data_IF_099155639973
#
_entry.id   IF_099155639973
#
_cell.length_a   1.000
_cell.length_b   1.000
_cell.length_c   1.000
_cell.angle_alpha   90.00
_cell.angle_beta   90.00
_cell.angle_gamma   90.00
#
_symmetry.space_group_name_H-M   'P 1'
#
loop_
_entity.id
_entity.type
_entity.pdbx_description
1 polymer ?
#
# COMPACT_ATOMS: atom_id res chain seq x y z
N UNK A 1 -13.20 19.12 57.65
CA UNK A 1 -13.83 19.31 56.17
C UNK A 1 -13.02 18.45 55.36
N UNK A 2 -14.56 17.70 54.89
CA UNK A 2 -16.12 17.98 54.34
C UNK A 2 -15.43 18.63 52.38
N UNK A 3 -15.53 17.78 51.43
CA UNK A 3 -16.65 16.90 50.92
C UNK A 3 -15.75 16.34 49.53
N UNK A 4 -15.67 15.07 49.27
CA UNK A 4 -16.62 14.64 48.32
C UNK A 4 -17.34 15.30 47.30
N UNK A 5 -16.63 15.13 45.87
CA UNK A 5 -17.94 15.72 44.78
C UNK A 5 -17.91 14.05 44.36
N UNK A 6 -19.32 13.73 44.56
CA UNK A 6 -20.16 12.52 43.98
C UNK A 6 -20.65 12.70 42.66
N UNK A 7 -20.47 12.06 41.50
CA UNK A 7 -20.99 12.67 40.45
C UNK A 7 -22.88 11.40 40.51
N UNK A 8 -23.73 11.83 40.91
CA UNK A 8 -25.09 10.63 40.80
C UNK A 8 -25.20 10.34 39.12
N UNK A 9 -26.12 9.00 39.06
CA UNK A 9 -27.19 8.41 38.35
C UNK A 9 -27.36 9.40 36.83
N UNK A 10 -27.24 7.93 36.09
CA UNK A 10 -28.66 7.63 35.68
C UNK A 10 -28.47 6.42 34.91
N UNK A 11 -28.31 5.31 35.45
CA UNK A 11 -28.36 3.79 35.01
C UNK A 11 -29.96 3.86 35.03
N UNK A 12 -30.55 4.11 33.67
CA UNK A 12 -32.52 4.47 33.53
C UNK A 12 -32.31 2.79 33.05
N UNK A 13 -32.84 1.89 34.00
CA UNK A 13 -33.63 0.60 33.91
C UNK A 13 -34.98 0.57 33.85
N UNK A 14 -35.40 0.24 32.77
CA UNK A 14 -36.64 -0.21 32.15
C UNK A 14 -36.50 -1.72 30.95
N UNK A 15 -37.20 -3.19 31.77
CA UNK A 15 -37.09 -4.26 31.21
C UNK A 15 -38.54 -3.86 30.64
N UNK A 16 -38.90 -5.24 30.05
CA UNK A 16 -40.58 -5.85 29.82
C UNK A 16 -40.95 -5.19 28.32
N UNK A 17 -41.43 -5.85 27.17
CA UNK A 17 -42.16 -7.68 27.54
C UNK A 17 -42.06 -8.67 26.34
N UNK A 18 -41.50 -9.70 26.29
CA UNK A 18 -42.47 -11.00 26.45
C UNK A 18 -42.84 -10.61 24.53
N UNK A 19 -42.69 -11.30 23.69
CA UNK A 19 -43.72 -12.10 22.28
C UNK A 19 -42.72 -13.49 22.73
N UNK A 20 -43.49 -14.05 23.38
CA UNK A 20 -43.55 -15.75 23.06
C UNK A 20 -44.62 -16.27 21.94
N UNK A 21 -44.14 -17.37 21.15
CA UNK A 21 -44.87 -18.16 20.72
C UNK A 21 -44.74 -18.17 19.32
N UNK A 22 -43.79 -18.77 18.19
CA UNK A 22 -44.15 -20.37 18.54
C UNK A 22 -44.86 -20.59 16.86
N UNK A 23 -44.05 -20.64 15.89
CA UNK A 23 -45.03 -21.50 14.33
C UNK A 23 -43.78 -22.61 14.15
N UNK A 24 -43.25 -23.43 14.51
CA UNK A 24 -43.03 -25.07 14.34
C UNK A 24 -44.25 -24.92 12.57
N UNK A 25 -44.14 -26.09 12.12
CA UNK A 25 -44.47 -26.71 11.26
C UNK A 25 -43.97 -26.89 9.85
N UNK A 26 -43.98 -27.47 8.77
CA UNK A 26 -43.19 -29.01 9.08
C UNK A 26 -42.64 -29.41 7.67
N UNK A 27 -42.17 -30.77 8.02
CA UNK A 27 -41.08 -31.53 7.18
C UNK A 27 -42.35 -31.59 5.48
N UNK A 28 -41.60 -30.83 4.68
CA UNK A 28 -42.16 -31.80 3.59
C UNK A 28 -41.20 -32.97 3.04
N UNK A 29 -42.16 -34.31 3.71
CA UNK A 29 -41.92 -35.59 2.87
C UNK A 29 -43.09 -35.45 1.88
N UNK A 30 -41.85 -35.77 0.95
CA UNK A 30 -42.52 -36.20 -0.75
C UNK A 30 -42.06 -37.91 -0.47
N UNK A 31 -43.08 -38.93 -0.06
CA UNK A 31 -42.89 -40.46 -0.68
C UNK A 31 -44.23 -39.92 -1.97
N UNK A 32 -43.12 -40.58 -2.88
CA UNK A 32 -43.75 -40.83 -4.19
C UNK A 32 -44.17 -42.73 -4.65
N UNK A 33 -45.50 -43.13 -4.30
CA UNK A 33 -45.97 -44.47 -4.99
C UNK A 33 -45.15 -45.09 -6.05
N UNK A 34 -44.06 -45.00 -6.55
CA UNK A 34 -43.82 -45.79 -7.51
C UNK A 34 -42.57 -46.47 -7.38
N UNK A 35 -42.38 -47.71 -7.13
CA UNK A 35 -41.38 -48.90 -6.45
C UNK A 35 -40.66 -49.31 -7.96
N UNK A 36 -39.31 -47.93 -8.60
CA UNK A 36 -38.93 -48.60 -9.69
C UNK A 36 -37.27 -48.43 -9.14
N UNK A 37 -36.57 -49.16 -8.82
CA UNK A 37 -34.92 -49.26 -8.87
C UNK A 37 -34.34 -48.87 -10.40
N UNK A 38 -34.05 -47.55 -10.52
CA UNK A 38 -33.01 -47.08 -11.68
C UNK A 38 -32.46 -46.20 -11.27
N UNK A 39 -30.91 -47.67 -11.29
CA UNK A 39 -29.89 -46.85 -11.15
C UNK A 39 -29.19 -46.69 -12.17
N UNK A 40 -29.12 -45.48 -12.70
CA UNK A 40 -27.99 -45.24 -13.80
C UNK A 40 -28.06 -43.33 -14.42
N UNK A 41 -26.80 -42.89 -14.34
CA UNK A 41 -25.94 -41.73 -14.78
C UNK A 41 -26.43 -40.61 -14.38
N UNK A 42 -25.69 -40.51 -13.58
CA UNK A 42 -25.64 -38.68 -12.78
C UNK A 42 -25.60 -37.96 -14.00
N UNK A 43 -26.52 -36.89 -14.45
CA UNK A 43 -26.21 -35.73 -15.15
C UNK A 43 -24.89 -35.06 -14.94
N UNK A 44 -23.94 -35.19 -15.43
CA UNK A 44 -22.48 -34.36 -15.16
C UNK A 44 -23.30 -33.06 -14.61
N UNK A 45 -22.28 -32.25 -13.89
CA UNK A 45 -22.47 -30.66 -13.44
C UNK A 45 -21.24 -30.05 -14.80
N UNK A 46 -23.15 -29.67 -15.14
CA UNK A 46 -22.95 -27.93 -15.79
C UNK A 46 -21.79 -27.37 -15.98
N UNK A 47 -20.87 -27.37 -16.03
CA UNK A 47 -19.53 -26.40 -15.78
C UNK A 47 -20.36 -24.59 -16.35
N UNK A 48 -21.30 -24.16 -15.50
CA UNK A 48 -20.97 -22.96 -15.81
C UNK A 48 -19.54 -22.39 -16.08
N UNK A 49 -19.28 -22.37 -16.79
CA UNK A 49 -17.91 -21.94 -17.06
C UNK A 49 -18.06 -20.08 -17.36
N UNK A 50 -17.60 -20.04 -16.08
CA UNK A 50 -17.13 -18.74 -15.99
C UNK A 50 -16.50 -17.88 -16.73
N UNK A 51 -16.68 -17.54 -18.32
CA UNK A 51 -15.89 -16.90 -19.13
C UNK A 51 -15.75 -15.95 -18.29
N UNK A 52 -13.99 -16.24 -17.94
CA UNK A 52 -13.25 -15.01 -17.79
C UNK A 52 -12.85 -14.16 -18.42
N UNK A 53 -13.42 -13.26 -18.60
CA UNK A 53 -13.88 -11.91 -18.99
C UNK A 53 -12.62 -10.76 -18.73
N UNK A 54 -11.58 -10.54 -20.17
CA UNK A 54 -10.94 -10.25 -20.27
C UNK A 54 -11.18 -9.19 -19.34
N UNK A 55 -10.36 -8.44 -18.52
CA UNK A 55 -10.68 -7.44 -17.83
C UNK A 55 -10.77 -6.33 -18.14
N UNK A 56 -11.58 -5.40 -18.64
CA UNK A 56 -11.95 -3.97 -18.90
C UNK A 56 -10.73 -3.44 -18.87
N UNK A 57 -9.99 -2.69 -19.85
CA UNK A 57 -9.09 -1.94 -19.83
C UNK A 57 -9.42 -0.09 -19.59
N UNK A 58 -10.62 -0.32 -19.37
CA UNK A 58 -11.36 1.22 -18.86
C UNK A 58 -11.71 0.85 -17.51
N UNK A 59 -11.45 -0.43 -16.62
CA UNK A 59 -11.79 -0.24 -15.05
C UNK A 59 -11.29 1.01 -14.39
N UNK A 60 -11.63 1.78 -13.90
CA UNK A 60 -11.23 3.24 -13.67
C UNK A 60 -11.90 2.40 -12.17
N UNK A 61 -10.38 2.43 -11.43
CA UNK A 61 -10.54 1.65 -9.89
C UNK A 61 -11.02 3.34 -9.36
N UNK A 62 -12.06 3.21 -8.63
CA UNK A 62 -13.01 4.44 -8.57
C UNK A 62 -11.71 4.87 -7.01
N UNK A 63 -11.95 6.34 -7.47
CA UNK A 63 -11.31 7.13 -6.38
C UNK A 63 -10.75 7.01 -4.82
N UNK A 64 -12.20 6.53 -4.44
CA UNK A 64 -12.18 6.51 -3.18
C UNK A 64 -11.09 5.23 -2.60
N UNK A 65 -11.18 4.14 -3.10
CA UNK A 65 -10.29 2.87 -2.99
C UNK A 65 -9.01 3.30 -3.26
N UNK A 66 -8.93 4.28 -4.19
CA UNK A 66 -7.41 4.12 -3.98
C UNK A 66 -6.61 5.25 -3.16
N UNK A 67 -7.24 6.46 -2.42
CA UNK A 67 -6.65 7.21 -1.55
C UNK A 67 -6.59 6.39 -0.27
N UNK A 68 -7.45 5.71 0.23
CA UNK A 68 -7.72 4.31 1.08
C UNK A 68 -6.26 3.76 1.12
N UNK A 69 -6.19 2.75 0.15
CA UNK A 69 -4.67 2.07 -0.22
C UNK A 69 -3.62 3.21 0.09
N UNK A 70 -3.22 4.49 -0.29
CA UNK A 70 -2.34 5.24 -0.54
C UNK A 70 -2.04 5.78 1.54
N UNK A 71 -3.10 5.84 1.86
CA UNK A 71 -3.53 6.13 3.36
C UNK A 71 -2.72 4.94 4.35
N UNK A 72 -3.23 3.83 4.00
CA UNK A 72 -2.61 2.79 4.51
C UNK A 72 -1.20 1.77 4.36
N UNK A 73 -0.41 2.76 3.09
CA UNK A 73 0.93 2.53 3.06
C UNK A 73 1.96 3.75 3.31
N UNK A 74 1.08 4.68 4.01
CA UNK A 74 2.08 5.93 4.36
C UNK A 74 3.45 5.61 4.76
N UNK A 75 2.88 4.82 6.19
CA UNK A 75 3.98 4.89 7.30
C UNK A 75 5.20 3.55 6.49
N UNK A 76 5.23 2.93 5.27
CA UNK A 76 5.80 1.98 5.09
C UNK A 76 7.28 3.21 4.31
N UNK A 77 6.42 4.19 3.50
CA UNK A 77 7.33 5.13 2.90
C UNK A 77 8.72 6.00 4.09
N UNK A 78 7.92 6.34 5.54
CA UNK A 78 8.82 6.94 6.55
C UNK A 78 9.89 5.99 6.86
N UNK A 79 9.39 4.76 6.79
CA UNK A 79 10.26 3.86 7.20
C UNK A 79 11.26 3.55 5.93
N UNK A 80 11.24 3.68 4.81
CA UNK A 80 12.16 3.15 3.72
C UNK A 80 13.24 4.27 3.45
N UNK A 81 12.52 5.48 3.61
CA UNK A 81 13.50 7.07 3.26
C UNK A 81 14.03 7.03 4.68
N UNK A 82 13.96 6.55 5.90
CA UNK A 82 14.88 7.03 7.08
C UNK A 82 15.88 5.77 6.72
N UNK A 83 15.88 4.43 6.46
CA UNK A 83 16.81 3.75 6.09
C UNK A 83 18.12 3.49 5.20
N UNK A 84 17.10 4.79 4.28
CA UNK A 84 17.42 5.00 3.03
C UNK A 84 19.02 6.34 3.30
N UNK A 85 18.28 7.31 3.88
CA UNK A 85 19.08 8.55 4.58
C UNK A 85 19.93 8.58 5.29
N UNK A 86 20.71 7.34 5.68
CA UNK A 86 21.92 6.65 6.71
C UNK A 86 23.12 6.89 5.70
N UNK A 87 22.97 6.53 3.55
CA UNK A 87 23.43 6.18 2.72
C UNK A 87 23.58 7.54 2.35
N UNK A 88 23.09 9.13 2.16
CA UNK A 88 23.12 10.15 1.60
C UNK A 88 24.11 11.09 2.43
N UNK A 89 24.63 12.17 1.62
CA UNK A 89 25.41 12.91 1.64
C UNK A 89 24.85 13.86 2.54
N UNK A 90 25.28 14.66 3.24
CA UNK A 90 24.86 15.65 4.23
C UNK A 90 24.73 16.77 3.72
N UNK A 91 23.03 16.93 3.76
CA UNK A 91 22.28 18.45 2.46
C UNK A 91 20.93 17.73 2.10
N UNK A 92 20.67 16.64 2.13
CA UNK A 92 19.31 16.56 1.77
C UNK A 92 18.33 16.88 2.86
N UNK A 93 16.94 17.23 2.35
CA UNK A 93 16.48 17.27 3.77
C UNK A 93 15.00 16.19 3.37
N UNK A 94 14.84 15.39 4.58
CA UNK A 94 14.40 14.18 4.91
C UNK A 94 12.74 14.35 4.13
N UNK A 95 11.84 15.91 4.78
CA UNK A 95 10.93 16.01 3.97
C UNK A 95 10.66 15.73 2.40
N UNK A 96 12.00 16.45 1.21
CA UNK A 96 11.79 16.07 -0.03
C UNK A 96 12.00 14.70 -0.23
N UNK A 97 12.87 13.80 -0.19
CA UNK A 97 12.67 12.42 0.03
C UNK A 97 11.05 12.12 0.31
N UNK A 98 10.73 12.23 1.27
CA UNK A 98 9.06 11.92 2.07
C UNK A 98 8.39 11.96 0.98
N UNK A 99 8.21 13.44 0.18
CA UNK A 99 7.42 13.77 -0.66
C UNK A 99 8.00 12.72 -1.90
N UNK A 100 8.89 13.15 -2.28
CA UNK A 100 9.15 12.03 -3.77
C UNK A 100 8.73 10.45 -3.45
N UNK A 101 8.92 10.08 -2.23
CA UNK A 101 8.47 8.67 -1.54
C UNK A 101 6.64 8.50 -2.18
N UNK A 102 6.13 9.71 -1.59
CA UNK A 102 4.58 9.79 -1.84
C UNK A 102 4.13 9.71 -2.99
N UNK A 103 4.92 10.51 -3.84
CA UNK A 103 5.33 10.58 -5.35
C UNK A 103 4.77 8.60 -6.30
N UNK A 104 6.19 8.38 -6.05
CA UNK A 104 6.57 6.93 -5.99
C UNK A 104 5.12 6.09 -5.49
N UNK A 105 4.73 6.37 -4.72
CA UNK A 105 3.32 5.33 -4.16
C UNK A 105 2.05 5.41 -4.95
N UNK A 106 2.32 6.73 -5.29
CA UNK A 106 0.65 7.21 -6.10
C UNK A 106 1.29 6.30 -7.14
N UNK A 107 2.28 6.44 -7.73
CA UNK A 107 2.59 5.92 -9.27
C UNK A 107 2.53 4.37 -9.11
N UNK A 108 2.95 3.50 -7.70
CA UNK A 108 2.98 2.42 -7.46
C UNK A 108 1.17 1.90 -8.07
N UNK A 109 0.10 2.55 -6.61
CA UNK A 109 -1.19 2.39 -7.21
C UNK A 109 -1.63 2.11 -8.14
N UNK A 110 -1.88 3.14 -9.08
CA UNK A 110 -1.79 3.31 -10.50
C UNK A 110 -1.08 2.07 -11.56
N UNK A 111 0.34 1.81 -11.39
CA UNK A 111 0.56 0.67 -12.18
C UNK A 111 0.19 -0.58 -11.80
N UNK A 112 -0.01 -0.84 -10.75
CA UNK A 112 0.09 -1.95 -10.11
C UNK A 112 -1.02 -2.96 -10.60
N UNK A 113 -0.74 -4.59 -11.04
CA UNK A 113 -1.64 -5.27 -11.44
C UNK A 113 -1.48 -6.39 -10.80
N UNK A 114 -2.44 -7.03 -10.17
CA UNK A 114 -3.09 -8.32 -9.46
C UNK A 114 -2.88 -9.31 -10.03
N UNK A 115 -3.01 -9.18 -11.58
CA UNK A 115 -2.44 -10.60 -12.58
C UNK A 115 -0.47 -10.94 -12.05
N UNK A 116 0.01 -10.11 -11.94
CA UNK A 116 1.58 -10.50 -11.48
C UNK A 116 1.77 -11.48 -10.38
N UNK A 117 1.18 -11.73 -9.51
CA UNK A 117 0.91 -12.65 -8.32
C UNK A 117 1.91 -12.09 -7.12
N UNK A 118 2.34 -10.41 -7.22
CA UNK A 118 3.28 -10.21 -6.56
C UNK A 118 2.58 -9.28 -5.12
N UNK A 119 2.76 -9.06 -4.07
CA UNK A 119 2.37 -8.53 -2.83
C UNK A 119 2.31 -6.82 -3.25
N UNK A 120 1.64 -6.31 -3.19
CA UNK A 120 1.47 -4.88 -3.48
C UNK A 120 2.47 -4.26 -2.47
N UNK A 121 3.20 -4.44 -1.41
CA UNK A 121 3.82 -3.93 -0.46
C UNK A 121 5.36 -4.02 -1.25
N UNK A 122 5.85 -5.44 -1.99
CA UNK A 122 6.93 -5.37 -2.12
C UNK A 122 6.89 -4.34 -3.59
N UNK A 123 6.08 -4.46 -4.22
CA UNK A 123 6.11 -4.02 -5.60
C UNK A 123 6.32 -1.87 -5.51
N UNK A 124 5.09 -1.72 -4.46
CA UNK A 124 5.63 -0.05 -4.07
C UNK A 124 6.98 0.05 -3.67
N UNK A 125 7.97 -0.87 -2.28
CA UNK A 125 8.59 -0.68 -2.26
C UNK A 125 10.16 -0.35 -3.05
N UNK A 126 9.93 -1.27 -4.33
CA UNK A 126 10.85 -1.07 -5.52
C UNK A 126 10.49 0.56 -5.98
N UNK A 127 9.02 0.58 -6.08
CA UNK A 127 8.52 2.52 -6.77
C UNK A 127 9.17 3.43 -5.83
N UNK A 128 8.93 3.08 -4.57
CA UNK A 128 9.10 3.98 -3.54
C UNK A 128 10.54 4.60 -3.72
N UNK A 129 11.81 3.92 -3.68
CA UNK A 129 12.58 3.75 -3.89
C UNK A 129 13.33 4.39 -5.29
N UNK A 130 12.87 4.00 -6.00
CA UNK A 130 13.35 4.38 -7.52
C UNK A 130 12.80 6.09 -7.62
N UNK A 131 11.93 6.22 -7.07
CA UNK A 131 11.75 7.90 -6.73
C UNK A 131 12.08 8.72 -5.83
N UNK A 132 12.62 8.32 -4.71
CA UNK A 132 14.08 8.85 -3.88
C UNK A 132 14.90 8.70 -4.46
N UNK A 133 15.56 7.68 -5.42
CA UNK A 133 16.67 8.26 -5.86
C UNK A 133 16.83 8.66 -7.05
N UNK A 134 15.69 9.13 -7.72
CA UNK A 134 15.22 10.14 -8.63
C UNK A 134 15.63 11.15 -8.56
N UNK A 135 14.97 11.41 -7.21
CA UNK A 135 14.48 12.98 -6.87
C UNK A 135 16.17 13.52 -5.90
N UNK A 136 17.37 12.41 -5.37
CA UNK A 136 18.12 12.90 -5.08
C UNK A 136 19.70 13.06 -6.24
N UNK A 137 18.89 12.12 -7.77
CA UNK A 137 19.44 12.80 -8.83
C UNK A 137 19.36 14.30 -9.46
N UNK A 138 18.18 14.26 -9.13
CA UNK A 138 18.03 16.01 -9.53
C UNK A 138 18.50 17.06 -8.55
N UNK A 139 18.93 16.63 -7.29
CA UNK A 139 19.78 16.97 -6.58
C UNK A 139 21.14 17.37 -7.06
N UNK A 140 21.67 16.63 -7.11
CA UNK A 140 22.92 15.45 -7.01
C UNK A 140 23.36 16.53 -8.70
N UNK A 141 23.25 17.80 -9.02
CA UNK A 141 23.22 18.39 -10.41
C UNK A 141 24.76 18.43 -10.25
N UNK A 142 25.91 17.70 -10.34
CA UNK A 142 27.13 17.60 -10.64
C UNK A 142 27.36 16.21 -11.40
N UNK A 143 27.53 16.88 -12.21
CA UNK A 143 28.02 15.74 -13.80
C UNK A 143 29.61 15.03 -13.27
N UNK A 144 29.50 13.84 -13.54
CA UNK A 144 30.84 13.62 -13.27
C UNK A 144 31.56 14.04 -14.17
N UNK A 145 31.31 14.63 -14.49
CA UNK A 145 32.57 15.61 -15.83
C UNK A 145 32.88 16.46 -14.74
N UNK A 146 32.04 17.68 -14.06
CA UNK A 146 32.13 18.11 -13.63
C UNK A 146 32.51 18.11 -12.39
N UNK A 147 32.12 17.00 -11.43
CA UNK A 147 33.67 16.52 -10.49
C UNK A 147 34.82 16.39 -11.37
N UNK A 148 35.10 15.89 -12.49
CA UNK A 148 36.61 15.21 -12.40
C UNK A 148 36.84 16.69 -13.18
N UNK A 149 36.67 17.41 -13.55
CA UNK A 149 36.82 19.44 -13.86
C UNK A 149 37.63 19.85 -12.53
N UNK A 150 36.97 19.61 -11.88
CA UNK A 150 37.22 20.23 -10.26
C UNK A 150 38.20 19.71 -10.05
N UNK A 151 38.36 18.05 -9.70
CA UNK A 151 39.54 17.11 -9.07
C UNK A 151 41.13 17.92 -10.11
N UNK A 152 40.49 18.28 -11.70
CA UNK A 152 41.73 18.82 -12.47
C UNK A 152 42.28 20.01 -11.88
N UNK A 153 41.62 20.87 -11.64
CA UNK A 153 41.47 22.51 -11.43
C UNK A 153 42.77 22.07 -10.16
N UNK A 154 41.54 21.27 -9.48
CA UNK A 154 42.25 21.35 -7.68
C UNK A 154 44.06 21.00 -7.81
N UNK A 155 44.23 19.77 -8.51
CA UNK A 155 45.44 19.43 -9.22
C UNK A 155 46.59 20.09 -9.44
N UNK A 156 45.99 20.89 -10.55
CA UNK A 156 46.54 21.82 -11.65
C UNK A 156 46.98 22.95 -10.57
N UNK A 157 46.53 23.21 -9.81
CA UNK A 157 46.33 24.72 -8.40
C UNK A 157 47.34 24.17 -7.69
N UNK A 158 47.48 23.29 -7.19
CA UNK A 158 48.37 22.55 -6.07
C UNK A 158 49.59 22.28 -6.34
N UNK A 159 49.80 21.79 -8.16
CA UNK A 159 50.98 21.76 -8.74
C UNK A 159 51.51 23.37 -8.35
N UNK A 160 50.78 23.81 -9.49
CA UNK A 160 51.21 25.50 -9.72
C UNK A 160 51.64 26.11 -7.99
N UNK A 161 50.96 26.04 -6.99
CA UNK A 161 50.97 26.09 -6.03
C UNK A 161 52.55 26.16 -4.97
N UNK A 162 52.79 24.26 -5.09
CA UNK A 162 53.99 23.98 -4.76
C UNK A 162 54.95 24.32 -5.90
N UNK A 163 55.16 24.88 -6.37
CA UNK A 163 56.15 25.49 -7.81
C UNK A 163 56.83 26.65 -7.15
N UNK A 164 55.24 27.83 -6.33
CA UNK A 164 55.72 28.87 -6.12
C UNK A 164 56.27 29.26 -4.63
N UNK A 165 56.15 27.70 -4.40
CA UNK A 165 57.16 27.99 -2.62
C UNK A 165 56.03 28.84 -1.55
N UNK A 166 54.77 28.61 -1.89
CA UNK A 166 53.59 28.69 -0.69
C UNK A 166 53.04 28.02 -0.49
N UNK A 167 53.16 27.40 0.47
CA UNK A 167 52.39 26.39 1.16
C UNK A 167 52.24 27.38 3.21
#
# INVERSE_FOLDING_TARGET
MSTATQKPDQDEELQEHSITELSEQPSAQTLDESGELRESAAPLPTATASKVAKPNPYTKKTPHDREAQVFEHTPLIKRIVTRMAARFPPGVNFEDLYQAGIIGLLDAVDKFDTSKDVQFKTYAEFRIKGAVLDELRSMDWVPRSVRAAASDWETAWRTKASELGRE
#
